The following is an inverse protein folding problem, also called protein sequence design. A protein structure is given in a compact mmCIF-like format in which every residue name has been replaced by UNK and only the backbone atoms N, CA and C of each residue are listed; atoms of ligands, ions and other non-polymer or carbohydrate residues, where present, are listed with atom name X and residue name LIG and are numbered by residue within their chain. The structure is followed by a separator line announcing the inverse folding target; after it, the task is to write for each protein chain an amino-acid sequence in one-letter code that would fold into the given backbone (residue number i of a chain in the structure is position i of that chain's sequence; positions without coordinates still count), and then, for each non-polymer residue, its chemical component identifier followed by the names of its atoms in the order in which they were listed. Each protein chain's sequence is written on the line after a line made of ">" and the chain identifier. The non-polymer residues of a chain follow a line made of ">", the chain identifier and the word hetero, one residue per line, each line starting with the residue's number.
data_IF_415892649330
#
_entry.id   IF_415892649330
#
_cell.length_a   1.000
_cell.length_b   1.000
_cell.length_c   1.000
_cell.angle_alpha   90.00
_cell.angle_beta   90.00
_cell.angle_gamma   90.00
#
_symmetry.space_group_name_H-M   'P 1'
#
loop_
_entity.id
_entity.type
_entity.pdbx_description
1 polymer ?
#
# COMPACT_ATOMS: atom_id res chain seq x y z
N UNK A 1 1.23 7.67 16.72
CA UNK A 1 -0.05 8.58 16.05
C UNK A 1 -0.16 7.72 14.52
N UNK A 2 -1.41 6.98 14.17
CA UNK A 2 -1.44 6.37 13.01
C UNK A 2 -1.91 7.34 12.13
N UNK A 3 -1.38 7.20 11.05
CA UNK A 3 -1.91 8.07 9.87
C UNK A 3 -2.39 7.26 8.26
N UNK A 4 -3.48 7.82 7.64
CA UNK A 4 -3.88 7.21 6.47
C UNK A 4 -3.15 7.67 5.42
N UNK A 5 -2.62 6.86 4.94
CA UNK A 5 -1.80 7.22 3.73
C UNK A 5 -2.77 6.13 2.29
N UNK A 6 -2.57 6.90 1.05
CA UNK A 6 -3.31 6.56 -0.25
C UNK A 6 -2.42 6.38 -1.12
N UNK A 7 -1.15 4.95 -1.78
CA UNK A 7 -1.47 5.14 -2.78
C UNK A 7 -1.86 4.58 -4.23
N UNK A 8 -1.07 5.23 -5.11
CA UNK A 8 -1.52 4.46 -6.36
C UNK A 8 -0.60 3.23 -6.39
N UNK A 9 -1.07 2.08 -7.25
CA UNK A 9 -0.30 1.43 -8.10
C UNK A 9 -0.80 0.68 -9.39
N UNK A 10 0.20 0.66 -9.94
CA UNK A 10 -0.17 -0.15 -11.56
C UNK A 10 -0.14 -1.20 -11.46
N UNK A 11 -2.05 -1.96 -10.85
CA UNK A 11 -2.68 -2.98 -10.83
C UNK A 11 -3.29 -3.02 -11.89
N UNK A 12 -3.04 -4.69 -12.29
CA UNK A 12 -3.81 -4.89 -13.77
C UNK A 12 -4.84 -6.31 -13.81
N UNK A 13 -4.37 -6.61 -12.72
CA UNK A 13 -5.77 -7.57 -11.87
C UNK A 13 -5.57 -8.05 -10.38
N UNK A 14 -6.20 -8.57 -9.65
CA UNK A 14 -6.65 -9.09 -8.64
C UNK A 14 -5.17 -9.65 -8.05
N UNK A 15 -4.28 -10.54 -8.50
CA UNK A 15 -3.06 -10.97 -8.46
C UNK A 15 -2.17 -9.74 -7.91
N UNK A 16 -2.54 -8.12 -8.74
CA UNK A 16 -1.31 -7.64 -8.26
C UNK A 16 -1.94 -6.93 -6.77
N UNK A 17 -3.45 -6.60 -6.56
CA UNK A 17 -3.86 -6.13 -5.38
C UNK A 17 -3.33 -7.34 -4.21
N UNK A 18 -3.43 -8.95 -4.30
CA UNK A 18 -2.95 -9.97 -3.58
C UNK A 18 -1.41 -9.57 -3.20
N UNK A 19 -0.47 -9.63 -4.08
CA UNK A 19 0.58 -8.96 -4.18
C UNK A 19 0.96 -7.66 -3.17
N UNK A 20 0.26 -7.05 -3.10
CA UNK A 20 0.22 -5.62 -2.40
C UNK A 20 0.09 -5.86 -1.47
N UNK A 21 -1.16 -6.46 -0.81
CA UNK A 21 -1.31 -7.00 0.62
C UNK A 21 -0.38 -8.45 1.25
N UNK A 22 0.21 -9.06 0.56
CA UNK A 22 1.16 -9.41 0.74
C UNK A 22 2.48 -9.24 1.18
N UNK A 23 2.99 -7.91 0.12
CA UNK A 23 4.20 -7.47 0.71
C UNK A 23 4.00 -6.52 1.95
N UNK A 24 3.04 -5.78 2.22
CA UNK A 24 2.16 -4.85 2.84
C UNK A 24 1.60 -5.96 4.34
N UNK A 25 1.43 -6.26 4.75
CA UNK A 25 1.67 -7.76 5.42
C UNK A 25 3.12 -8.29 6.25
N UNK A 26 3.94 -8.12 5.53
CA UNK A 26 5.48 -8.36 6.19
C UNK A 26 5.77 -7.03 6.83
N UNK A 27 5.43 -6.19 6.92
CA UNK A 27 5.73 -4.70 7.91
C UNK A 27 4.88 -4.72 9.05
N UNK A 28 3.70 -6.22 9.39
CA UNK A 28 3.66 -6.12 10.40
C UNK A 28 2.44 -5.23 10.92
N UNK A 29 1.01 -6.39 11.30
CA UNK A 29 -0.58 -5.56 11.06
C UNK A 29 -0.09 -4.24 12.30
N UNK A 30 0.72 -4.60 13.36
CA UNK A 30 0.59 -3.52 14.42
C UNK A 30 1.37 -2.19 13.76
N UNK A 31 1.79 -1.74 13.08
CA UNK A 31 2.99 -1.08 12.28
C UNK A 31 2.04 -0.20 10.79
N UNK A 32 1.47 -1.29 10.06
CA UNK A 32 0.81 -1.30 8.62
C UNK A 32 -0.57 -1.90 8.97
N UNK A 33 -1.45 -1.04 8.98
CA UNK A 33 -3.01 -1.93 8.44
C UNK A 33 -3.64 -1.57 6.94
N UNK A 34 -3.62 -2.27 7.00
CA UNK A 34 -4.57 -2.30 4.97
C UNK A 34 -6.04 -2.06 4.96
N UNK A 35 -6.03 -0.94 4.81
CA UNK A 35 -7.70 -0.49 4.69
C UNK A 35 -8.36 -1.17 3.71
N UNK A 36 -7.88 -0.50 2.61
CA UNK A 36 -8.50 -0.95 1.02
C UNK A 36 -7.35 -0.91 0.18
N UNK A 37 -8.00 -2.14 -0.90
CA UNK A 37 -7.01 -2.38 -2.32
C UNK A 37 -7.76 -2.52 -3.41
N UNK A 38 -8.30 -1.36 -4.09
CA UNK A 38 -9.27 -1.58 -4.97
C UNK A 38 -8.12 -1.42 -6.68
N UNK A 39 -8.49 -2.47 -7.05
CA UNK A 39 -7.99 -3.17 -8.56
C UNK A 39 -8.65 -2.04 -9.73
N UNK A 40 -9.69 -1.45 -10.02
CA UNK A 40 -10.70 -0.62 -10.71
C UNK A 40 -9.52 0.60 -10.31
N UNK A 41 -9.56 1.79 -9.50
CA UNK A 41 -9.35 2.69 -9.16
C UNK A 41 -7.90 2.82 -9.20
N UNK A 42 -7.02 1.61 -9.36
CA UNK A 42 -5.73 1.55 -8.61
C UNK A 42 -5.69 1.96 -7.19
N UNK A 43 -5.98 2.03 -6.90
CA UNK A 43 -5.35 2.75 -4.94
C UNK A 43 -5.28 1.67 -4.23
N UNK A 44 -4.31 1.78 -3.08
CA UNK A 44 -4.33 1.34 -2.05
C UNK A 44 -4.15 2.38 -0.81
N UNK A 45 -4.88 1.95 -0.02
CA UNK A 45 -5.07 2.34 1.27
C UNK A 45 -4.79 2.07 2.81
N UNK A 46 -4.15 2.30 3.53
CA UNK A 46 -3.30 1.56 4.80
C UNK A 46 -3.20 3.11 5.73
N UNK A 47 -3.60 2.44 6.75
CA UNK A 47 -2.93 2.58 8.59
C UNK A 47 -1.94 2.81 8.96
N UNK A 48 -1.07 3.21 9.16
CA UNK A 48 0.55 3.61 9.07
C UNK A 48 1.24 4.31 10.45
N UNK A 49 1.49 3.72 11.20
CA UNK A 49 3.01 4.55 12.39
C UNK A 49 3.97 4.55 11.74
N UNK A 50 4.34 4.33 10.56
CA UNK A 50 5.45 4.11 9.80
C UNK A 50 5.60 5.09 8.91
N UNK A 51 6.96 5.97 7.90
CA UNK A 51 6.83 6.93 7.19
C UNK A 51 6.05 6.35 5.89
N UNK A 52 5.69 6.97 5.03
CA UNK A 52 5.05 6.86 4.06
C UNK A 52 6.19 6.43 3.03
N UNK A 53 7.26 7.12 3.33
CA UNK A 53 8.86 6.11 2.36
C UNK A 53 8.71 4.50 2.64
N UNK A 54 8.73 4.10 3.46
CA UNK A 54 9.04 2.77 3.98
C UNK A 54 7.71 1.74 3.40
N UNK A 55 7.20 2.22 3.68
CA UNK A 55 4.99 1.77 3.05
C UNK A 55 5.81 1.58 1.47
N UNK A 56 5.67 2.96 0.82
CA UNK A 56 6.18 3.17 -0.56
C UNK A 56 7.53 1.89 -1.20
N UNK A 57 8.25 1.73 -0.66
CA UNK A 57 9.08 0.44 -0.47
C UNK A 57 8.83 -0.54 -0.34
N UNK A 58 7.95 -0.99 0.46
CA UNK A 58 7.46 -2.35 0.76
C UNK A 58 6.51 -2.82 -1.00
N UNK A 59 5.98 -1.38 -1.06
CA UNK A 59 4.85 -1.63 -2.27
C UNK A 59 5.76 -1.72 -3.36
N UNK A 60 7.04 -1.25 -3.81
CA UNK A 60 8.27 -1.24 -5.16
C UNK A 60 8.51 -2.57 -5.12
N UNK A 61 8.74 -3.19 -4.13
CA UNK A 61 8.73 -4.81 -4.35
C UNK A 61 7.90 -5.44 -5.03
N UNK A 62 6.91 -5.13 -5.31
CA UNK A 62 6.36 -5.85 -6.23
C UNK A 62 6.16 -5.69 -7.70
N UNK A 63 6.98 -5.15 -8.02
CA UNK A 63 7.77 -4.48 -9.33
C UNK A 63 6.56 -3.82 -10.04
N UNK A 64 5.81 -2.55 -9.46
CA UNK A 64 5.05 -2.00 -9.65
C UNK A 64 5.66 -0.40 -9.76
N UNK A 65 4.78 0.31 -10.11
CA UNK A 65 4.98 2.08 -10.49
C UNK A 65 4.19 2.43 -9.05
N UNK A 66 4.48 2.83 -8.00
CA UNK A 66 3.86 3.32 -7.01
C UNK A 66 3.65 5.05 -6.71
N UNK A 67 3.27 5.53 -6.35
CA UNK A 67 2.83 6.87 -6.23
C UNK A 67 2.04 7.19 -4.66
N UNK A 68 2.73 8.38 -4.18
CA UNK A 68 1.58 8.82 -3.16
C UNK A 68 0.95 9.71 -3.11
N UNK A 69 -0.22 9.71 -3.38
CA UNK A 69 -1.66 10.54 -3.84
C UNK A 69 -1.48 10.92 -2.37
N UNK A 70 -1.94 10.90 -1.50
CA UNK A 70 -2.26 11.46 -0.14
C UNK A 70 -1.47 10.51 0.98
N UNK A 71 -1.39 12.00 2.04
CA UNK A 71 -1.21 11.77 3.24
C UNK A 71 -1.75 12.45 4.05
N UNK A 72 -2.87 11.86 5.37
CA UNK A 72 -3.89 12.32 6.26
C UNK A 72 -3.07 11.67 7.81
#
# INVERSE_FOLDING_TARGET
>A
MTKTLVFEMAMTCEGCANAARRVLGKLGEEKVKVLDVDVATKKVTVASEIPAAEIQAALEKTGKAIKLISEQ
#
